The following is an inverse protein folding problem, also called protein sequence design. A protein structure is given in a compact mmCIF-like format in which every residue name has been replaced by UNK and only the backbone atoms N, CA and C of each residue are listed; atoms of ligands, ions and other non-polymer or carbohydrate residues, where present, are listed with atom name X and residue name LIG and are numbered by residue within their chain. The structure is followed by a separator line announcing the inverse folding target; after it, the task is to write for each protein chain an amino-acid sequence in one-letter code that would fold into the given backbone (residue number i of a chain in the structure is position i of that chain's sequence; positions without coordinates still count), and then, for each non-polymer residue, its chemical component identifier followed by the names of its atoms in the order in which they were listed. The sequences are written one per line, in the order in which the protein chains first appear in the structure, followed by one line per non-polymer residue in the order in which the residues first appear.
data_IF_897854059442
#
_entry.id   IF_897854059442
#
_cell.length_a   1.000
_cell.length_b   1.000
_cell.length_c   1.000
_cell.angle_alpha   90.00
_cell.angle_beta   90.00
_cell.angle_gamma   90.00
#
_symmetry.space_group_name_H-M   'P 1'
#
loop_
_entity.id
_entity.type
_entity.pdbx_description
1 polymer ?
#
# COMPACT_ATOMS: atom_id res chain seq x y z
N UNK A 1 -23.36 39.85 29.56
CA UNK A 1 -22.82 39.39 28.73
C UNK A 1 -22.30 37.51 28.53
N UNK A 2 -22.73 37.31 29.81
CA UNK A 2 -22.19 36.01 30.32
C UNK A 2 -23.06 34.71 29.91
N UNK A 3 -24.44 34.99 29.25
CA UNK A 3 -25.24 34.12 28.96
C UNK A 3 -25.28 33.94 27.11
N UNK A 4 -24.30 35.33 26.58
CA UNK A 4 -24.10 35.33 24.85
C UNK A 4 -23.14 34.06 25.06
N UNK A 5 -21.98 33.84 26.31
CA UNK A 5 -20.91 33.07 25.94
C UNK A 5 -21.15 31.61 26.19
N UNK A 6 -22.36 31.32 27.38
CA UNK A 6 -22.57 29.85 27.52
C UNK A 6 -23.57 29.32 25.84
N UNK A 7 -24.37 30.33 25.29
CA UNK A 7 -24.94 29.63 24.19
C UNK A 7 -24.00 29.49 23.09
N UNK A 8 -23.03 30.43 22.57
CA UNK A 8 -21.63 30.14 22.11
C UNK A 8 -21.11 28.53 22.30
N UNK A 9 -20.79 28.39 23.39
CA UNK A 9 -20.59 27.19 24.11
C UNK A 9 -21.19 26.06 23.64
N UNK A 10 -22.70 26.20 24.01
CA UNK A 10 -23.28 25.16 23.55
C UNK A 10 -23.73 25.04 21.82
N UNK A 11 -23.33 25.68 21.22
CA UNK A 11 -23.43 25.60 20.27
C UNK A 11 -22.24 25.15 19.04
N UNK A 12 -21.07 25.28 19.62
CA UNK A 12 -19.60 24.84 19.44
C UNK A 12 -19.25 23.04 19.79
N UNK A 13 -20.20 22.54 21.20
CA UNK A 13 -20.21 21.25 21.27
C UNK A 13 -21.60 20.04 19.92
N UNK A 14 -22.19 21.12 19.29
CA UNK A 14 -22.87 20.23 18.46
C UNK A 14 -22.45 20.43 17.29
N UNK A 15 -20.89 21.30 16.86
CA UNK A 15 -20.40 20.89 15.63
C UNK A 15 -20.06 19.06 15.59
N UNK A 16 -19.81 18.62 14.60
CA UNK A 16 -19.78 17.33 14.23
C UNK A 16 -18.68 16.92 14.15
N UNK A 17 -17.75 16.69 14.97
CA UNK A 17 -16.58 15.65 14.99
C UNK A 17 -16.14 14.57 13.95
N UNK A 18 -15.89 15.28 12.79
CA UNK A 18 -15.95 14.79 11.77
C UNK A 18 -14.71 13.64 11.79
N UNK A 19 -14.62 12.73 12.79
CA UNK A 19 -13.46 11.91 13.09
C UNK A 19 -13.73 10.66 11.30
N UNK A 20 -12.48 10.93 10.59
CA UNK A 20 -12.22 10.21 9.70
C UNK A 20 -11.84 8.98 9.74
N UNK A 21 -12.55 8.10 9.66
CA UNK A 21 -13.07 6.74 9.71
C UNK A 21 -11.65 5.76 9.18
N UNK A 22 -10.72 5.93 9.78
CA UNK A 22 -9.74 4.90 9.05
C UNK A 22 -9.99 3.70 8.68
N UNK A 23 -10.09 3.74 7.42
CA UNK A 23 -10.07 2.37 6.76
C UNK A 23 -9.74 1.35 7.09
N UNK A 24 -10.29 0.63 7.42
CA UNK A 24 -10.01 -1.03 8.22
C UNK A 24 -9.23 -1.81 6.92
N UNK A 25 -7.66 -1.96 7.24
CA UNK A 25 -7.30 -3.20 6.63
C UNK A 25 -7.20 -4.18 6.87
N UNK A 26 -7.42 -5.25 6.16
CA UNK A 26 -7.59 -6.72 6.72
C UNK A 26 -6.59 -7.85 6.36
N UNK A 27 -5.84 -7.02 7.07
CA UNK A 27 -4.35 -7.84 6.41
C UNK A 27 -3.97 -9.23 7.62
N UNK A 28 -4.23 -10.39 7.17
CA UNK A 28 -4.00 -11.75 7.71
C UNK A 28 -2.73 -12.26 7.45
N UNK A 29 -1.61 -13.19 8.05
CA UNK A 29 -1.28 -12.74 9.22
C UNK A 29 -1.72 -11.22 9.51
N UNK A 30 -1.75 -10.73 10.77
CA UNK A 30 -1.07 -9.34 11.09
C UNK A 30 0.51 -8.79 10.79
N UNK A 31 0.68 -8.20 10.01
CA UNK A 31 1.80 -7.81 9.93
C UNK A 31 2.86 -6.95 11.05
N UNK A 32 3.67 -7.35 11.21
CA UNK A 32 4.74 -6.95 13.21
C UNK A 32 4.31 -5.53 12.75
N UNK A 33 4.41 -4.41 11.79
CA UNK A 33 4.72 -3.39 12.23
C UNK A 33 3.38 -2.82 10.85
N UNK A 34 2.63 -1.65 11.07
CA UNK A 34 1.93 -1.00 9.99
C UNK A 34 1.55 0.47 10.76
N UNK A 35 2.40 1.30 9.79
CA UNK A 35 2.27 2.20 9.83
C UNK A 35 1.30 3.10 8.58
N UNK A 36 0.13 3.57 9.22
CA UNK A 36 -1.09 4.79 7.78
C UNK A 36 -0.42 5.63 7.59
N UNK A 37 0.02 6.58 7.04
CA UNK A 37 -0.03 7.80 6.61
C UNK A 37 -1.22 8.34 5.85
N UNK A 38 -1.58 9.53 5.97
CA UNK A 38 -2.64 10.32 5.29
C UNK A 38 -2.14 10.26 3.73
N UNK A 39 -3.04 10.09 2.42
CA UNK A 39 -3.16 9.77 1.76
C UNK A 39 -3.49 8.50 0.97
N UNK A 40 -3.74 7.91 -0.17
CA UNK A 40 -3.61 7.06 -0.94
C UNK A 40 -3.26 6.98 -2.46
N UNK A 41 -2.77 5.86 -2.81
CA UNK A 41 -2.01 5.58 -4.28
C UNK A 41 -3.56 5.21 -5.10
N UNK A 42 -3.70 5.41 -5.94
CA UNK A 42 -4.88 5.13 -6.70
C UNK A 42 -4.18 4.43 -7.73
N UNK A 43 -4.97 2.50 -8.23
CA UNK A 43 -4.30 2.08 -9.26
C UNK A 43 -4.95 2.63 -10.52
N UNK A 44 -4.03 2.71 -11.37
CA UNK A 44 -4.06 2.35 -13.20
C UNK A 44 -4.80 1.28 -13.36
N UNK A 45 -5.76 1.26 -14.44
CA UNK A 45 -6.58 0.14 -15.07
C UNK A 45 -4.92 -0.74 -15.58
N UNK A 46 -4.36 0.01 -15.71
CA UNK A 46 -2.98 -1.21 -16.88
C UNK A 46 -1.58 -1.06 -16.44
N UNK A 47 -1.48 -0.67 -14.98
CA UNK A 47 -0.20 -0.27 -14.33
C UNK A 47 0.58 -2.01 -14.40
N UNK A 48 2.40 -1.24 -14.04
CA UNK A 48 2.87 -2.26 -14.25
C UNK A 48 3.80 -2.51 -13.25
N UNK A 49 4.78 -4.05 -13.19
CA UNK A 49 4.61 -4.48 -11.66
C UNK A 49 6.44 -4.62 -12.28
N UNK A 50 7.46 -4.12 -11.95
CA UNK A 50 8.72 -4.37 -12.30
C UNK A 50 9.40 -5.73 -11.07
N UNK A 51 10.06 -6.19 -11.96
CA UNK A 51 10.81 -7.65 -11.18
C UNK A 51 12.60 -7.51 -11.35
N UNK A 52 13.08 -6.07 -11.13
CA UNK A 52 14.60 -5.99 -10.96
C UNK A 52 15.31 -7.02 -10.59
N UNK A 53 16.27 -7.67 -10.65
CA UNK A 53 17.05 -8.67 -9.71
C UNK A 53 16.67 -10.04 -9.20
N UNK A 54 15.15 -10.73 -9.96
CA UNK A 54 14.40 -11.24 -9.83
C UNK A 54 14.84 -12.23 -10.16
N UNK A 55 14.96 -14.21 -9.93
CA UNK A 55 14.94 -15.08 -10.38
C UNK A 55 13.56 -15.92 -11.16
N UNK A 56 14.24 -16.53 -12.14
CA UNK A 56 12.83 -17.01 -12.90
C UNK A 56 11.41 -17.58 -12.01
N UNK A 57 11.63 -18.22 -10.67
CA UNK A 57 10.63 -18.62 -10.15
C UNK A 57 9.70 -17.20 -9.47
N UNK A 58 10.52 -16.37 -8.69
CA UNK A 58 9.68 -15.42 -8.70
C UNK A 58 9.15 -14.24 -9.63
N UNK A 59 10.29 -14.32 -10.49
CA UNK A 59 9.18 -13.61 -11.66
C UNK A 59 7.73 -14.24 -12.23
N UNK A 60 7.98 -15.87 -12.29
CA UNK A 60 6.59 -16.51 -12.36
C UNK A 60 5.68 -16.20 -11.39
N UNK A 61 5.77 -16.13 -9.97
CA UNK A 61 5.32 -15.62 -9.19
C UNK A 61 4.18 -13.98 -9.86
N UNK A 62 5.05 -13.00 -10.16
CA UNK A 62 4.79 -11.67 -10.13
C UNK A 62 3.38 -11.90 -11.40
N UNK A 63 3.77 -13.16 -12.12
CA UNK A 63 3.14 -13.03 -13.50
C UNK A 63 2.23 -13.88 -13.07
N UNK A 64 1.82 -14.52 -12.11
CA UNK A 64 0.88 -15.35 -11.88
C UNK A 64 -0.14 -14.34 -10.73
N UNK A 65 0.48 -13.39 -9.63
CA UNK A 65 0.03 -11.95 -9.15
C UNK A 65 -1.14 -11.62 -9.90
N UNK A 66 0.22 -10.68 -11.54
CA UNK A 66 -0.88 -10.01 -12.33
C UNK A 66 -1.93 -10.81 -12.95
N UNK A 67 -1.71 -11.82 -14.01
CA UNK A 67 -2.73 -12.98 -13.95
C UNK A 67 -4.35 -12.71 -13.16
N UNK A 68 -3.77 -13.02 -11.76
CA UNK A 68 -4.78 -13.28 -10.55
C UNK A 68 -5.48 -11.63 -10.35
N UNK A 69 -4.87 -11.02 -10.31
CA UNK A 69 -5.12 -9.68 -10.34
C UNK A 69 -6.01 -9.14 -11.09
N UNK A 70 -5.78 -8.91 -12.77
CA UNK A 70 -6.60 -8.82 -14.01
C UNK A 70 -7.97 -10.18 -13.72
N UNK A 71 -8.10 -11.19 -13.24
CA UNK A 71 -9.03 -11.71 -13.48
C UNK A 71 -10.05 -11.55 -12.51
N UNK A 72 -9.59 -10.71 -11.04
CA UNK A 72 -10.49 -10.04 -10.08
C UNK A 72 -10.97 -8.44 -10.28
N UNK A 73 -10.32 -7.98 -11.06
CA UNK A 73 -10.50 -6.65 -11.05
C UNK A 73 -11.30 -5.85 -12.46
N UNK A 74 -10.56 -7.02 -13.62
CA UNK A 74 -9.88 -6.25 -14.91
C UNK A 74 -9.72 -5.67 -15.74
N UNK A 75 -8.86 -5.17 -15.01
CA UNK A 75 -7.47 -4.54 -15.29
C UNK A 75 -6.67 -5.07 -16.28
N UNK A 76 -5.56 -4.51 -16.95
CA UNK A 76 -4.66 -4.80 -17.42
C UNK A 76 -3.06 -5.06 -17.24
N UNK A 77 -3.19 -5.26 -16.16
CA UNK A 77 -1.75 -5.35 -15.41
C UNK A 77 -0.67 -6.21 -16.02
N UNK A 78 0.38 -5.80 -15.94
CA UNK A 78 1.56 -6.78 -16.40
C UNK A 78 2.71 -6.52 -15.72
N UNK A 79 3.42 -7.93 -15.96
CA UNK A 79 4.95 -8.09 -15.12
C UNK A 79 6.17 -7.59 -16.77
N UNK A 80 6.98 -6.53 -15.77
CA UNK A 80 8.08 -6.25 -17.00
C UNK A 80 9.24 -6.40 -16.12
N UNK A 81 10.16 -6.33 -16.70
CA UNK A 81 11.77 -6.77 -16.13
C UNK A 81 12.66 -4.78 -16.24
N UNK A 82 13.04 -4.61 -15.40
CA UNK A 82 13.81 -3.39 -14.85
C UNK A 82 13.51 -2.44 -15.73
N UNK A 83 12.04 -1.70 -15.19
CA UNK A 83 11.21 -0.81 -15.40
C UNK A 83 11.10 0.18 -14.09
N UNK A 84 11.75 1.07 -14.42
CA UNK A 84 12.15 2.09 -13.06
C UNK A 84 10.63 2.82 -12.98
N UNK A 85 9.80 2.78 -14.11
CA UNK A 85 8.78 3.39 -14.25
C UNK A 85 7.60 2.90 -13.71
N UNK A 86 7.59 1.97 -13.54
CA UNK A 86 6.77 0.99 -12.96
C UNK A 86 6.28 1.10 -11.52
N UNK A 87 4.52 1.32 -11.65
CA UNK A 87 4.13 1.69 -10.38
C UNK A 87 4.52 0.81 -9.23
N UNK A 88 4.35 -0.63 -9.64
CA UNK A 88 5.27 -1.13 -8.43
C UNK A 88 6.26 -1.72 -8.53
N UNK A 89 6.87 -2.39 -7.80
CA UNK A 89 8.40 -2.51 -7.81
C UNK A 89 8.38 -3.83 -6.66
N UNK A 90 9.31 -4.52 -6.98
CA UNK A 90 9.49 -5.98 -6.12
C UNK A 90 11.21 -6.44 -6.52
N UNK A 91 11.45 -6.08 -5.26
CA UNK A 91 13.01 -6.20 -5.04
C UNK A 91 13.06 -7.13 -3.81
N UNK A 92 14.74 -7.76 -3.80
CA UNK A 92 15.28 -8.49 -2.88
C UNK A 92 15.88 -7.56 -1.95
N UNK A 93 15.93 -8.46 -0.70
CA UNK A 93 16.05 -7.38 0.54
C UNK A 93 17.97 -7.83 0.71
N UNK A 94 18.45 -7.09 0.64
CA UNK A 94 20.22 -6.88 0.86
C UNK A 94 20.51 -6.10 1.95
N UNK A 95 19.42 -6.37 2.86
CA UNK A 95 19.54 -6.14 4.45
C UNK A 95 19.26 -7.07 5.19
N UNK A 96 19.96 -7.57 6.65
CA UNK A 96 19.18 -8.57 7.61
C UNK A 96 18.41 -8.18 8.67
N UNK A 97 18.13 -6.70 9.02
CA UNK A 97 16.73 -6.31 9.61
C UNK A 97 15.73 -7.02 9.29
N UNK A 98 15.63 -8.03 8.10
CA UNK A 98 14.41 -8.77 7.94
C UNK A 98 15.18 -10.22 8.05
N UNK A 99 13.80 -11.15 8.52
CA UNK A 99 13.89 -12.44 8.63
C UNK A 99 13.73 -13.35 7.48
N UNK A 100 13.88 -14.43 7.26
CA UNK A 100 13.66 -15.15 6.02
C UNK A 100 11.82 -15.18 6.10
N UNK A 101 11.58 -15.35 5.04
CA UNK A 101 10.61 -15.10 4.19
C UNK A 101 9.33 -13.70 5.14
N UNK A 102 10.31 -12.57 5.43
CA UNK A 102 10.16 -11.32 5.88
C UNK A 102 9.93 -10.41 4.52
N UNK A 103 9.36 -9.60 4.72
CA UNK A 103 8.83 -8.55 3.39
C UNK A 103 8.81 -6.96 4.19
N UNK A 104 8.75 -6.32 3.64
CA UNK A 104 8.68 -4.71 3.44
C UNK A 104 7.47 -3.99 1.97
N UNK A 105 6.47 -3.35 3.07
CA UNK A 105 5.48 -2.87 1.58
C UNK A 105 5.55 -1.48 2.16
N UNK A 106 5.88 -0.55 1.35
CA UNK A 106 5.99 0.46 1.30
C UNK A 106 5.23 1.34 0.39
N UNK A 107 4.61 2.63 0.27
CA UNK A 107 3.84 3.77 -0.66
C UNK A 107 4.91 5.04 -0.24
N UNK A 108 5.66 5.42 -1.37
CA UNK A 108 6.07 6.13 -1.15
C UNK A 108 4.96 7.61 -2.10
N UNK A 109 4.49 8.56 -1.50
CA UNK A 109 3.87 9.80 -1.67
C UNK A 109 3.02 9.28 -2.76
N UNK A 110 1.90 8.38 -2.50
CA UNK A 110 0.95 7.69 -3.38
C UNK A 110 1.21 7.71 -4.89
N UNK A 111 2.95 7.52 -5.50
CA UNK A 111 3.31 7.84 -6.73
C UNK A 111 3.45 6.08 -6.61
N UNK A 112 4.00 4.95 -6.30
CA UNK A 112 4.89 4.31 -6.47
C UNK A 112 4.53 3.17 -4.95
N UNK A 113 4.47 1.98 -5.44
CA UNK A 113 4.62 0.73 -4.01
C UNK A 113 5.87 0.18 -3.89
N UNK A 114 6.62 0.00 -3.00
CA UNK A 114 7.47 -0.92 -3.41
C UNK A 114 7.40 -2.04 -2.43
N UNK A 115 7.86 -3.30 -2.86
CA UNK A 115 7.54 -4.28 -2.21
C UNK A 115 9.17 -4.87 -2.02
N UNK A 116 9.73 -4.98 -0.77
CA UNK A 116 11.14 -5.67 -0.50
C UNK A 116 10.71 -6.75 0.37
N UNK A 117 11.35 -7.93 -0.43
CA UNK A 117 11.32 -9.60 0.43
C UNK A 117 12.47 -10.31 0.50
N UNK A 118 13.02 -10.94 2.13
CA UNK A 118 13.98 -12.07 2.03
C UNK A 118 13.55 -12.98 1.85
N UNK A 119 14.00 -13.62 0.85
CA UNK A 119 14.31 -15.25 0.70
C UNK A 119 15.01 -16.12 1.52
N UNK A 120 14.66 -17.06 2.08
CA UNK A 120 15.32 -18.45 2.37
C UNK A 120 17.13 -18.71 1.82
#
# INVERSE_FOLDING_TARGET
MQSKLIRLLLLALLLPLQGAAQTFVNLTPRPKTMTVASGSVTLPTDFKISSDGLDDEMKAEINRFAADFNAATGYTVSAVENDAEALMKVTLATRDDLREDGYTISSTDGVSIQITAKTA
#
